data_IF_624286706216
#
_entry.id   IF_624286706216
#
_cell.length_a   1.000
_cell.length_b   1.000
_cell.length_c   1.000
_cell.angle_alpha   90.00
_cell.angle_beta   90.00
_cell.angle_gamma   90.00
#
_symmetry.space_group_name_H-M   'P 1'
#
loop_
_entity.id
_entity.type
_entity.pdbx_description
1 polymer ?
#
# COMPACT_ATOMS: atom_id res chain seq x y z
N UNK A 1 -16.86 0.74 -18.34
CA UNK A 1 -14.80 0.47 -17.96
C UNK A 1 -14.99 -1.37 -17.90
N UNK A 2 -16.11 -1.83 -17.26
CA UNK A 2 -15.79 -3.40 -17.73
C UNK A 2 -16.05 -3.97 -18.86
N UNK A 3 -16.73 -3.37 -19.76
CA UNK A 3 -17.14 -4.13 -21.04
C UNK A 3 -16.16 -3.48 -22.09
N UNK A 4 -15.43 -2.45 -22.11
CA UNK A 4 -14.56 -1.27 -22.91
C UNK A 4 -13.27 -2.02 -22.70
N UNK A 5 -12.71 -2.11 -21.32
CA UNK A 5 -11.30 -2.14 -20.90
C UNK A 5 -11.04 -3.40 -20.55
N UNK A 6 -11.55 -4.32 -19.59
CA UNK A 6 -10.93 -5.28 -18.82
C UNK A 6 -11.96 -6.97 -19.97
N UNK A 7 -10.82 -7.77 -20.65
CA UNK A 7 -10.80 -8.72 -21.26
C UNK A 7 -11.94 -9.94 -20.22
N UNK A 8 -12.12 -9.85 -19.11
CA UNK A 8 -12.66 -10.07 -18.35
C UNK A 8 -13.08 -9.55 -17.15
N UNK A 9 -13.91 -9.63 -15.74
CA UNK A 9 -13.69 -9.37 -14.62
C UNK A 9 -13.45 -10.19 -13.52
N UNK A 10 -12.96 -11.05 -13.61
CA UNK A 10 -12.49 -12.02 -12.65
C UNK A 10 -10.85 -12.09 -12.48
N UNK A 11 -10.40 -12.11 -11.26
CA UNK A 11 -9.06 -11.87 -10.68
C UNK A 11 -8.11 -13.18 -11.39
N UNK A 12 -8.99 -14.39 -11.27
CA UNK A 12 -8.83 -15.43 -11.39
C UNK A 12 -8.55 -16.17 -13.49
N UNK A 13 -9.14 -15.12 -13.98
CA UNK A 13 -9.04 -14.98 -15.80
C UNK A 13 -7.80 -14.77 -16.32
N UNK A 14 -7.05 -13.69 -15.30
CA UNK A 14 -5.83 -13.08 -15.39
C UNK A 14 -4.28 -14.46 -15.13
N UNK A 15 -3.44 -14.18 -16.36
CA UNK A 15 -1.96 -15.26 -15.84
C UNK A 15 -1.10 -14.23 -15.29
N UNK A 16 -1.04 -13.19 -15.25
CA UNK A 16 -0.37 -12.02 -14.03
C UNK A 16 -1.06 -12.13 -12.85
N UNK A 17 -0.32 -11.99 -11.31
CA UNK A 17 -0.81 -11.81 -10.14
C UNK A 17 -1.67 -10.32 -10.43
N UNK A 18 -2.84 -9.73 -9.80
CA UNK A 18 -3.46 -8.42 -9.39
C UNK A 18 -4.15 -8.78 -8.07
N UNK A 19 -3.36 -7.37 -7.83
CA UNK A 19 -3.93 -7.35 -6.46
C UNK A 19 -4.47 -5.57 -6.26
N UNK A 20 -5.47 -5.17 -5.66
CA UNK A 20 -6.28 -4.13 -5.77
C UNK A 20 -6.36 -3.85 -4.02
N UNK A 21 -5.91 -2.87 -3.60
CA UNK A 21 -6.29 -3.02 -1.90
C UNK A 21 -7.10 -1.71 -2.08
N UNK A 22 -7.83 -2.24 -1.28
CA UNK A 22 -9.33 -0.82 -0.49
C UNK A 22 -9.23 -0.88 0.74
N UNK A 23 -9.79 0.22 1.30
CA UNK A 23 -9.95 0.25 3.30
C UNK A 23 -11.51 0.16 3.37
N UNK A 24 -11.99 -0.76 3.78
CA UNK A 24 -13.24 -0.69 4.94
C UNK A 24 -13.67 0.03 5.97
N UNK A 25 -14.29 0.95 5.36
CA UNK A 25 -14.55 1.87 6.20
C UNK A 25 -15.26 1.82 7.49
N UNK A 26 -15.95 0.69 7.87
CA UNK A 26 -16.75 0.95 8.73
C UNK A 26 -15.67 -0.39 9.97
N UNK A 27 -14.82 -0.93 9.67
CA UNK A 27 -13.71 -1.67 10.39
C UNK A 27 -12.37 -1.16 10.42
N UNK A 28 -11.86 -0.25 9.55
CA UNK A 28 -11.02 -0.22 9.55
C UNK A 28 -10.05 -0.87 9.06
N UNK A 29 -10.33 -1.82 8.34
CA UNK A 29 -9.67 -2.86 7.67
C UNK A 29 -8.69 -2.71 6.55
N UNK A 30 -7.57 -2.71 5.97
CA UNK A 30 -7.31 -3.40 4.83
C UNK A 30 -7.60 -4.19 4.04
N UNK A 31 -8.10 -4.24 3.24
CA UNK A 31 -8.66 -5.35 2.50
C UNK A 31 -8.18 -5.67 0.88
N UNK A 32 -7.49 -6.69 0.91
CA UNK A 32 -6.60 -7.19 -0.84
C UNK A 32 -7.55 -7.78 -1.67
N UNK A 33 -7.39 -7.28 -2.27
CA UNK A 33 -8.86 -8.18 -3.34
C UNK A 33 -7.55 -8.94 -4.99
N UNK A 34 -7.98 -9.86 -5.43
CA UNK A 34 -6.85 -10.55 -5.86
C UNK A 34 -7.17 -12.29 -5.86
N UNK A 35 -6.49 -13.11 -6.71
CA UNK A 35 -7.01 -14.05 -7.27
C UNK A 35 -6.77 -15.46 -5.95
N UNK A 36 -6.04 -14.81 -4.94
CA UNK A 36 -5.64 -15.84 -3.70
C UNK A 36 -5.88 -15.37 -2.10
N UNK A 37 -6.30 -16.35 -1.66
CA UNK A 37 -6.44 -15.51 -0.42
C UNK A 37 -5.42 -16.25 0.73
N UNK A 38 -4.55 -15.08 0.68
CA UNK A 38 -3.32 -15.56 1.70
C UNK A 38 -4.05 -14.75 2.98
N UNK A 39 -2.92 -16.11 4.15
CA UNK A 39 -3.09 -15.93 5.64
C UNK A 39 -3.16 -14.40 5.81
N UNK A 40 -3.49 -13.63 6.88
CA UNK A 40 -2.91 -12.04 7.00
C UNK A 40 -1.91 -12.55 7.66
N UNK A 41 -0.69 -11.26 7.37
CA UNK A 41 -0.05 -11.64 8.35
C UNK A 41 0.28 -11.42 10.10
N UNK A 42 1.06 -12.61 10.63
CA UNK A 42 0.54 -12.52 12.09
C UNK A 42 0.69 -11.31 12.77
N UNK A 43 1.52 -10.36 12.26
CA UNK A 43 1.57 -8.60 13.01
C UNK A 43 0.76 -8.18 12.67
N UNK A 44 0.11 -8.76 11.00
CA UNK A 44 -1.38 -7.30 10.81
C UNK A 44 -2.84 -8.22 10.90
N UNK A 45 -3.37 -7.87 11.88
CA UNK A 45 -4.98 -8.61 12.05
C UNK A 45 -5.68 -7.42 11.23
N UNK A 46 -5.64 -6.66 10.82
CA UNK A 46 -6.41 -5.68 10.12
C UNK A 46 -6.23 -5.74 9.05
N UNK A 47 -5.57 -6.67 8.20
CA UNK A 47 -5.31 -6.97 6.90
C UNK A 47 -6.63 -8.03 6.58
N UNK A 48 -7.40 -8.04 5.52
CA UNK A 48 -7.93 -9.26 4.79
C UNK A 48 -7.76 -9.43 3.76
N UNK A 49 -7.77 -10.57 3.09
CA UNK A 49 -7.99 -11.26 1.73
C UNK A 49 -9.05 -11.53 1.06
N UNK A 50 -9.52 -10.97 -0.21
CA UNK A 50 -10.82 -11.58 -0.75
C UNK A 50 -10.42 -11.85 -1.99
N UNK A 51 -10.66 -13.23 -2.35
CA UNK A 51 -10.72 -13.93 -3.75
C UNK A 51 -11.84 -13.72 -4.52
N UNK A 52 -13.43 -13.86 -3.89
CA UNK A 52 -14.12 -13.37 -4.60
C UNK A 52 -14.95 -12.11 -5.00
N UNK A 53 -14.00 -11.17 -5.14
CA UNK A 53 -14.50 -10.00 -5.53
C UNK A 53 -14.25 -9.77 -6.78
N UNK A 54 -15.09 -8.61 -7.74
CA UNK A 54 -14.93 -8.12 -9.03
C UNK A 54 -14.16 -7.43 -9.26
N UNK A 55 -13.23 -7.50 -10.58
CA UNK A 55 -12.19 -6.05 -10.73
C UNK A 55 -12.43 -4.97 -10.49
N UNK A 56 -13.65 -4.91 -11.25
CA UNK A 56 -14.79 -3.94 -11.59
C UNK A 56 -15.41 -3.19 -10.10
N UNK A 57 -15.82 -3.83 -9.16
CA UNK A 57 -16.10 -3.28 -7.51
C UNK A 57 -14.42 -3.17 -6.90
N UNK A 58 -13.52 -3.70 -7.16
CA UNK A 58 -12.30 -3.64 -6.76
C UNK A 58 -11.63 -2.47 -6.58
N UNK A 59 -11.68 -2.01 -8.35
CA UNK A 59 -11.06 -1.27 -8.84
C UNK A 59 -11.94 0.45 -8.24
N UNK A 60 -13.62 -0.11 -8.28
CA UNK A 60 -14.20 1.13 -7.42
C UNK A 60 -14.18 1.50 -5.57
N UNK A 61 -13.86 0.70 -5.51
CA UNK A 61 -13.76 0.73 -3.79
C UNK A 61 -12.13 1.24 -3.86
N UNK A 62 -11.60 0.95 -4.56
CA UNK A 62 -9.61 1.13 -4.12
C UNK A 62 -9.81 3.05 -4.43
N UNK A 63 -10.61 3.87 -5.42
CA UNK A 63 -10.79 4.75 -5.99
C UNK A 63 -11.34 5.79 -5.64
N UNK A 64 -12.00 4.81 -4.63
CA UNK A 64 -13.54 6.02 -3.63
C UNK A 64 -12.58 6.99 -2.62
N UNK A 65 -11.93 7.99 -2.88
CA UNK A 65 -11.06 8.89 -2.25
C UNK A 65 -12.36 9.85 -1.72
N UNK A 66 -12.08 9.59 -0.28
CA UNK A 66 -12.59 10.95 0.70
C UNK A 66 -12.85 12.36 0.16
N UNK A 67 -13.42 13.11 0.22
CA UNK A 67 -13.92 14.45 0.18
C UNK A 67 -14.22 14.04 -1.56
N UNK A 68 -14.14 13.50 -2.76
CA UNK A 68 -14.16 13.46 -4.03
C UNK A 68 -15.06 12.40 -4.74
N UNK A 69 -15.17 11.39 -3.86
CA UNK A 69 -16.24 10.39 -3.89
C UNK A 69 -17.00 9.61 -2.61
N UNK A 70 -17.93 9.51 -3.07
CA UNK A 70 -18.89 8.26 -2.28
C UNK A 70 -18.06 7.27 -1.77
N UNK A 71 -18.45 6.65 -0.52
CA UNK A 71 -17.94 5.31 -0.25
C UNK A 71 -18.34 4.18 -1.01
N UNK A 72 -17.61 3.25 -1.73
CA UNK A 72 -18.67 2.45 -2.37
C UNK A 72 -18.78 0.93 -1.92
N UNK A 73 -19.99 0.56 -2.42
CA UNK A 73 -20.36 -0.44 -1.35
C UNK A 73 -20.53 -1.64 -2.21
N UNK A 74 -20.29 -2.93 -1.51
CA UNK A 74 -19.93 -4.12 -1.87
C UNK A 74 -20.70 -5.49 -1.54
N UNK A 75 -21.56 -5.69 -1.60
CA UNK A 75 -22.27 -6.44 -1.08
C UNK A 75 -21.72 -8.01 -0.68
N UNK A 76 -21.60 -8.32 0.39
CA UNK A 76 -20.96 -9.55 1.47
C UNK A 76 -21.69 -10.40 0.91
N UNK A 77 -21.09 -11.86 1.51
CA UNK A 77 -21.93 -13.15 0.88
C UNK A 77 -23.51 -13.24 1.78
N UNK A 78 -23.77 -12.79 2.54
CA UNK A 78 -25.05 -12.79 3.23
C UNK A 78 -25.71 -11.41 2.62
N UNK A 79 -25.62 -10.58 1.37
CA UNK A 79 -26.24 -9.50 0.87
C UNK A 79 -26.18 -8.18 1.64
N UNK A 80 -25.49 -8.08 3.27
CA UNK A 80 -25.00 -7.24 3.64
C UNK A 80 -23.81 -6.06 2.86
N UNK A 81 -24.46 -4.38 2.52
CA UNK A 81 -23.17 -4.07 1.63
C UNK A 81 -21.95 -3.22 2.77
N UNK A 82 -21.20 -3.46 3.05
CA UNK A 82 -20.05 -3.46 3.04
C UNK A 82 -19.47 -2.04 2.29
N UNK A 83 -18.83 -0.91 3.14
CA UNK A 83 -18.72 -0.04 2.93
C UNK A 83 -17.06 0.10 2.39
N UNK A 84 -16.52 0.65 1.42
CA UNK A 84 -15.21 0.89 1.48
C UNK A 84 -14.55 2.49 0.75
N UNK A 85 -12.90 2.52 1.37
CA UNK A 85 -12.85 3.96 0.40
C UNK A 85 -11.29 3.72 0.14
N UNK A 86 -10.55 4.64 -0.57
CA UNK A 86 -9.41 4.35 -1.27
C UNK A 86 -8.45 3.77 -0.35
N UNK A 87 -7.78 2.62 -0.50
CA UNK A 87 -7.00 2.00 -0.08
C UNK A 87 -5.32 2.88 0.24
N UNK A 88 -5.20 4.12 -0.11
CA UNK A 88 -3.86 4.88 0.26
C UNK A 88 -4.57 5.62 1.26
N UNK A 89 -5.42 5.41 1.98
CA UNK A 89 -6.09 6.45 3.77
C UNK A 89 -5.54 5.49 4.57
N UNK A 90 -5.11 4.54 4.43
CA UNK A 90 -4.95 3.08 5.44
C UNK A 90 -3.31 3.04 5.27
N UNK A 91 -3.06 2.88 4.06
CA UNK A 91 -1.75 2.36 3.80
C UNK A 91 -1.16 2.68 2.39
N UNK A 92 -0.31 3.27 2.20
CA UNK A 92 0.35 4.34 1.46
C UNK A 92 1.49 2.90 0.51
N UNK A 93 1.29 2.54 -0.37
CA UNK A 93 2.14 2.38 -2.10
C UNK A 93 2.00 0.52 -1.77
N UNK A 94 1.16 0.24 -0.79
CA UNK A 94 0.66 -1.23 -0.76
C UNK A 94 1.74 -2.22 -0.99
N UNK A 95 3.02 -2.10 -1.09
CA UNK A 95 4.56 -2.45 -1.47
C UNK A 95 4.43 -3.80 -0.91
N UNK A 96 4.02 -4.33 0.68
CA UNK A 96 4.18 -5.47 1.18
C UNK A 96 3.55 -6.44 0.56
N UNK A 97 2.24 -6.20 -0.51
CA UNK A 97 1.23 -7.29 -0.96
C UNK A 97 2.32 -8.18 -1.98
N UNK A 98 3.20 -7.12 -3.31
CA UNK A 98 3.83 -7.57 -3.84
C UNK A 98 4.92 -8.44 -3.12
N UNK A 99 5.60 -8.11 -1.78
CA UNK A 99 6.74 -8.84 -1.49
C UNK A 99 6.26 -10.12 -0.74
N UNK A 100 4.89 -9.88 0.15
CA UNK A 100 4.50 -11.07 0.34
C UNK A 100 4.02 -12.30 -0.36
N UNK A 101 3.83 -11.85 -1.98
CA UNK A 101 3.60 -12.33 -3.48
C UNK A 101 4.63 -12.86 -3.83
N UNK A 102 5.71 -12.79 -3.19
CA UNK A 102 7.20 -13.60 -3.57
C UNK A 102 7.92 -12.61 -4.29
N UNK A 103 7.92 -11.46 -4.98
CA UNK A 103 8.31 -10.73 -5.87
C UNK A 103 9.48 -10.21 -4.62
N UNK A 104 10.80 -10.62 -6.09
CA UNK A 104 12.34 -9.99 -6.00
C UNK A 104 12.35 -8.60 -5.90
N UNK A 105 11.62 -7.91 -6.76
CA UNK A 105 11.72 -6.43 -7.13
C UNK A 105 10.55 -5.84 -7.01
N UNK A 106 10.47 -4.83 -6.55
CA UNK A 106 9.20 -4.26 -6.13
C UNK A 106 9.37 -2.98 -6.74
N UNK A 107 8.60 -1.99 -8.02
CA UNK A 107 8.99 -0.65 -8.10
C UNK A 107 7.60 -0.01 -7.78
N UNK A 108 7.36 1.08 -7.18
CA UNK A 108 6.48 1.80 -7.11
C UNK A 108 6.28 2.95 -7.01
N UNK A 109 5.27 3.14 -7.75
CA UNK A 109 4.86 4.40 -8.73
C UNK A 109 3.62 5.03 -7.78
N UNK A 110 3.66 6.64 -7.32
CA UNK A 110 3.14 7.21 -6.68
C UNK A 110 2.48 8.82 -7.63
N UNK A 111 1.37 9.24 -7.63
CA UNK A 111 1.11 10.28 -8.30
C UNK A 111 0.24 11.57 -7.37
N UNK A 112 -0.04 10.93 -6.60
CA UNK A 112 -0.25 11.96 -5.22
C UNK A 112 0.78 13.20 -5.24
N UNK A 113 0.56 14.08 -4.74
CA UNK A 113 1.52 15.21 -5.01
C UNK A 113 0.54 16.26 -4.13
N UNK A 114 0.99 16.70 -2.70
CA UNK A 114 0.51 18.29 -2.29
C UNK A 114 -0.04 18.72 -3.49
N UNK A 115 -0.82 20.42 -3.33
CA UNK A 115 -0.39 21.09 -4.14
C UNK A 115 0.50 22.05 -3.45
N UNK A 116 1.18 22.49 -4.39
CA UNK A 116 2.45 23.55 -4.27
C UNK A 116 1.99 25.16 -4.70
N UNK A 117 2.21 26.20 -3.90
CA UNK A 117 1.64 27.17 -4.61
C UNK A 117 1.89 27.40 -6.26
N UNK A 118 1.15 27.74 -6.71
CA UNK A 118 1.16 27.90 -7.83
C UNK A 118 0.55 29.45 -8.21
N UNK A 119 1.09 30.61 -8.84
CA UNK A 119 0.79 32.04 -9.47
C UNK A 119 -1.09 32.23 -9.96
N UNK A 120 -0.78 31.20 -10.77
CA UNK A 120 -1.86 30.40 -11.58
C UNK A 120 -3.13 30.10 -10.96
N UNK A 121 -3.23 29.41 -10.37
CA UNK A 121 -4.24 28.66 -9.76
C UNK A 121 -4.70 29.58 -7.93
N UNK A 122 -3.83 30.34 -7.71
CA UNK A 122 -3.48 31.13 -6.25
C UNK A 122 -4.18 30.27 -5.18
N UNK A 123 -4.27 30.78 -4.10
CA UNK A 123 -4.82 29.80 -2.87
C UNK A 123 -5.99 29.60 -2.81
N UNK A 124 -5.32 28.18 -2.11
CA UNK A 124 -6.67 26.84 -2.27
C UNK A 124 -7.32 27.22 -0.91
N UNK A 125 -6.88 28.30 -0.29
CA UNK A 125 -8.57 29.25 0.55
C UNK A 125 -9.65 29.99 -0.07
N UNK A 126 -9.16 30.30 -1.35
CA UNK A 126 -10.26 31.04 -2.64
C UNK A 126 -11.17 29.87 -2.97
N UNK A 127 -10.81 28.72 -2.83
CA UNK A 127 -11.30 27.71 -3.87
C UNK A 127 -12.35 26.41 -2.43
N UNK A 128 -12.36 27.07 -1.62
CA UNK A 128 -12.96 27.10 -0.42
C UNK A 128 -12.93 25.66 0.64
N UNK A 129 -13.26 24.70 1.37
CA UNK A 129 -13.44 24.15 2.48
C UNK A 129 -13.09 22.73 1.92
N UNK A 130 -14.01 21.97 0.74
CA UNK A 130 -13.25 21.05 -0.03
C UNK A 130 -11.83 21.00 -0.57
N UNK A 131 -11.08 21.79 -0.82
CA UNK A 131 -9.69 22.34 -1.26
C UNK A 131 -8.71 21.88 -0.49
N UNK A 132 -9.11 22.42 0.81
CA UNK A 132 -7.84 22.99 1.75
C UNK A 132 -8.25 21.25 2.64
N UNK A 133 -9.53 20.42 2.74
CA UNK A 133 -9.72 19.01 3.14
C UNK A 133 -8.70 17.83 2.27
N UNK A 134 -9.06 18.32 0.78
CA UNK A 134 -8.26 17.67 -0.03
C UNK A 134 -6.91 17.82 -0.03
N UNK A 135 -6.27 18.75 0.43
CA UNK A 135 -4.80 19.20 0.34
C UNK A 135 -4.53 18.84 1.83
N UNK A 136 -4.95 18.16 2.77
CA UNK A 136 -5.41 18.16 4.22
C UNK A 136 -4.42 16.32 4.04
N UNK A 137 -5.50 15.68 3.32
CA UNK A 137 -5.52 14.11 2.86
C UNK A 137 -4.02 14.68 2.54
N UNK A 138 -3.77 14.93 0.94
CA UNK A 138 -2.17 14.89 0.41
C UNK A 138 -1.47 14.43 1.04
N UNK A 139 -1.37 16.00 1.85
CA UNK A 139 -0.25 16.00 2.87
C UNK A 139 0.01 14.79 4.01
N UNK A 140 -0.66 14.48 4.38
CA UNK A 140 -0.86 13.23 5.25
C UNK A 140 -0.28 11.83 4.46
N UNK A 141 -1.15 11.54 3.02
CA UNK A 141 -0.32 10.66 2.07
C UNK A 141 0.97 10.91 2.14
N UNK A 142 1.59 12.16 1.66
CA UNK A 142 3.09 12.11 1.58
C UNK A 142 3.72 12.19 2.13
N UNK A 143 3.39 12.22 3.98
CA UNK A 143 3.87 12.03 5.44
C UNK A 143 3.97 10.80 5.23
N UNK A 144 3.23 9.93 5.15
CA UNK A 144 3.49 9.04 5.22
C UNK A 144 3.83 7.55 3.93
N UNK A 145 4.21 8.28 2.74
CA UNK A 145 5.08 7.78 1.74
C UNK A 145 6.93 8.01 2.22
N UNK A 146 7.27 8.89 2.94
CA UNK A 146 8.09 9.48 3.54
C UNK A 146 8.89 9.27 4.01
N UNK A 147 7.79 8.70 5.46
CA UNK A 147 8.25 7.91 6.37
C UNK A 147 8.47 6.93 6.24
N UNK A 148 7.81 5.80 5.51
CA UNK A 148 7.90 4.83 4.94
C UNK A 148 8.92 4.74 4.17
N UNK A 149 9.57 5.69 2.86
CA UNK A 149 11.07 5.37 2.29
C UNK A 149 11.98 5.72 3.61
N UNK A 150 11.87 7.10 4.53
CA UNK A 150 13.20 7.24 5.22
C UNK A 150 13.29 5.93 6.31
N UNK A 151 12.19 5.23 7.02
CA UNK A 151 12.36 3.93 8.02
C UNK A 151 13.16 3.15 6.73
N UNK A 152 12.98 2.79 5.39
CA UNK A 152 13.69 1.50 5.08
C UNK A 152 14.97 2.10 4.45
N UNK A 153 15.59 3.44 3.90
CA UNK A 153 16.68 3.82 4.77
C UNK A 153 17.14 3.46 5.87
N UNK A 154 17.09 3.83 7.00
CA UNK A 154 17.33 3.65 8.34
C UNK A 154 17.82 2.34 7.96
N UNK A 155 16.83 1.48 7.90
CA UNK A 155 17.19 -0.45 8.40
C UNK A 155 18.67 -0.81 7.13
N UNK A 156 18.17 -0.10 6.04
CA UNK A 156 19.45 -0.27 5.21
C UNK A 156 21.20 0.27 5.91
N UNK A 157 21.05 1.41 5.93
CA UNK A 157 21.72 1.95 6.17
C UNK A 157 22.52 1.14 7.95
N UNK A 158 21.23 1.11 8.77
CA UNK A 158 22.01 0.04 9.73
C UNK A 158 22.60 -1.17 9.10
N UNK A 159 22.05 -2.14 8.77
CA UNK A 159 22.37 -3.60 8.18
C UNK A 159 24.15 -2.76 7.97
N UNK A 160 23.94 -2.29 6.84
CA UNK A 160 25.22 -1.79 5.95
C UNK A 160 26.14 -1.53 6.85
N UNK A 161 26.38 -0.76 8.14
CA UNK A 161 26.72 -0.03 9.20
C UNK A 161 27.66 -1.06 9.89
N UNK A 162 26.77 -2.21 10.34
CA UNK A 162 27.16 -3.19 10.94
C UNK A 162 28.34 -4.09 10.37
N UNK A 163 27.90 -4.65 8.74
CA UNK A 163 28.36 -5.17 7.71
C UNK A 163 29.67 -4.41 7.64
N UNK A 164 29.97 -3.08 7.76
CA UNK A 164 31.46 -2.63 7.65
C UNK A 164 32.11 -2.79 8.95
N UNK A 165 31.36 -2.86 10.33
CA UNK A 165 32.00 -2.66 10.95
C UNK A 165 33.03 -4.25 11.28
N UNK A 166 31.55 -5.56 11.21
CA UNK A 166 31.93 -6.72 11.12
C UNK A 166 33.25 -6.91 10.28
N UNK A 167 33.59 -6.28 8.72
CA UNK A 167 34.50 -6.47 8.39
C UNK A 167 35.93 -5.54 8.31
N UNK A 168 36.02 -4.68 9.19
CA UNK A 168 36.69 -4.09 9.77
C UNK A 168 37.35 -4.78 11.36
N UNK A 169 36.57 -5.49 11.92
CA UNK A 169 37.29 -5.95 13.70
C UNK A 169 37.65 -7.95 12.66
N UNK A 170 37.36 -7.70 11.62
CA UNK A 170 38.08 -8.96 11.20
C UNK A 170 37.39 -10.41 11.47
N UNK A 171 36.12 -10.05 11.37
CA UNK A 171 34.90 -10.98 11.33
C UNK A 171 34.98 -11.79 10.49
N UNK A 172 34.85 -13.39 10.68
CA UNK A 172 34.95 -14.41 9.07
C UNK A 172 33.33 -14.19 8.38
N UNK A 173 33.86 -14.02 7.06
CA UNK A 173 32.83 -14.16 6.24
C UNK A 173 31.65 -14.48 6.68
N UNK A 174 31.46 -15.72 6.87
CA UNK A 174 30.31 -16.40 7.49
C UNK A 174 29.57 -16.03 8.75
N UNK A 175 30.37 -15.82 9.46
CA UNK A 175 29.41 -14.72 10.93
C UNK A 175 29.13 -13.81 10.59
N UNK A 176 29.48 -12.96 10.03
CA UNK A 176 28.99 -11.82 9.25
C UNK A 176 27.89 -11.81 8.25
N UNK A 177 27.99 -12.77 7.09
CA UNK A 177 26.88 -12.99 6.79
C UNK A 177 25.54 -13.41 7.60
N UNK A 178 25.59 -14.33 8.67
CA UNK A 178 24.38 -14.66 9.74
C UNK A 178 24.15 -13.76 10.58
N UNK A 179 24.96 -12.49 10.72
CA UNK A 179 24.75 -11.49 11.71
C UNK A 179 23.94 -10.28 11.19
N UNK A 180 24.35 -10.66 9.45
CA UNK A 180 23.28 -9.74 8.79
C UNK A 180 22.08 -10.30 8.47
N UNK A 181 22.10 -11.23 8.26
CA UNK A 181 20.98 -12.58 8.11
C UNK A 181 19.91 -12.56 9.42
N UNK A 182 20.28 -12.33 10.75
CA UNK A 182 19.44 -12.16 11.61
C UNK A 182 18.92 -10.66 11.84
N UNK A 183 20.17 -9.68 11.44
CA UNK A 183 19.25 -8.45 11.53
C UNK A 183 18.34 -7.98 10.40
N UNK A 184 18.39 -8.71 9.30
CA UNK A 184 17.61 -8.37 8.35
C UNK A 184 15.90 -9.13 9.24
N UNK A 185 16.35 -10.21 9.52
CA UNK A 185 14.57 -10.92 10.44
C UNK A 185 13.98 -9.97 11.31
N UNK A 186 15.04 -9.58 12.14
CA UNK A 186 14.87 -8.91 13.55
C UNK A 186 14.25 -7.38 13.01
N UNK A 187 14.84 -6.80 12.35
CA UNK A 187 14.51 -5.46 11.37
C UNK A 187 12.88 -6.05 10.08
N UNK A 188 12.86 -6.81 10.13
CA UNK A 188 11.47 -6.70 9.10
C UNK A 188 11.98 -6.18 7.36
N UNK A 189 13.03 -6.82 7.29
CA UNK A 189 13.90 -5.85 6.18
C UNK A 189 13.90 -7.24 5.45
N UNK A 190 12.94 -6.89 4.41
CA UNK A 190 12.88 -7.40 2.84
C UNK A 190 14.10 -6.49 2.03
N UNK A 191 15.16 -7.49 1.61
CA UNK A 191 15.93 -7.00 0.43
C UNK A 191 15.42 -6.70 -0.82
#
# INVERSE_FOLDING_TARGET
FREEVLPSNRFQDYRADLFIVATQLNHSRKVVFGKYSYQPPPHDLTCQYNNDGLISEAVAASTALPFIFAPYAIKNPEGVPVHYIDGEVRETLSTHVAVDAGCDLVIASYTHQPYHYQREIGSLTEHGLPAILIQALYLLIEQKINHQIHHRQTKRNAIQAVHEYCSQAGISDENRKRICEIMVHELHYRM
#
